data_IF_161125581292
#
_entry.id   IF_161125581292
#
_cell.length_a   1.000
_cell.length_b   1.000
_cell.length_c   1.000
_cell.angle_alpha   90.00
_cell.angle_beta   90.00
_cell.angle_gamma   90.00
#
_symmetry.space_group_name_H-M   'P 1'
#
loop_
_entity.id
_entity.type
_entity.pdbx_description
1 polymer ?
#
# COMPACT_ATOMS: atom_id res chain seq x y z
N UNK A 1 -2.72 -11.23 24.06
CA UNK A 1 -1.73 -12.57 23.54
C UNK A 1 -2.42 -12.37 22.04
N UNK A 2 -2.80 -12.44 21.72
CA UNK A 2 -3.59 -12.33 20.11
C UNK A 2 -2.37 -11.63 19.40
N UNK A 3 -2.04 -10.50 19.52
CA UNK A 3 -1.41 -9.60 18.63
C UNK A 3 0.30 -10.20 18.32
N UNK A 4 0.66 -10.95 18.72
CA UNK A 4 2.27 -11.53 18.72
C UNK A 4 2.48 -12.64 17.85
N UNK A 5 1.07 -13.32 17.97
CA UNK A 5 1.18 -14.55 17.09
C UNK A 5 0.83 -14.28 15.75
N UNK A 6 0.16 -13.34 15.21
CA UNK A 6 -0.12 -13.08 13.84
C UNK A 6 1.08 -12.55 13.16
N UNK A 7 1.87 -11.31 13.83
CA UNK A 7 3.04 -10.94 13.34
C UNK A 7 4.12 -11.95 13.53
N UNK A 8 4.33 -13.10 14.35
CA UNK A 8 5.14 -14.24 14.11
C UNK A 8 5.48 -15.19 12.60
N UNK A 9 3.77 -15.00 12.71
CA UNK A 9 3.60 -16.36 11.12
C UNK A 9 3.70 -15.15 10.19
N UNK A 10 3.48 -13.88 10.67
CA UNK A 10 4.17 -13.01 9.23
C UNK A 10 5.41 -12.85 8.94
N UNK A 11 6.32 -13.25 9.82
CA UNK A 11 7.76 -12.94 10.34
C UNK A 11 8.29 -14.44 9.22
N UNK A 12 7.54 -15.28 9.66
CA UNK A 12 8.12 -16.41 9.49
C UNK A 12 7.69 -16.92 7.90
N UNK A 13 6.33 -16.29 7.44
CA UNK A 13 5.98 -16.35 5.72
C UNK A 13 7.12 -15.40 5.31
N UNK A 14 7.21 -14.38 5.70
CA UNK A 14 8.09 -13.91 4.78
C UNK A 14 9.54 -14.40 4.58
N UNK A 15 9.94 -14.56 5.49
CA UNK A 15 11.24 -15.58 5.45
C UNK A 15 10.98 -16.75 4.70
N UNK A 16 10.33 -17.73 4.62
CA UNK A 16 9.76 -18.79 3.39
C UNK A 16 9.80 -18.14 1.85
N UNK A 17 9.14 -17.02 1.99
CA UNK A 17 9.22 -16.40 0.48
C UNK A 17 10.20 -16.03 -0.02
N UNK A 18 11.29 -15.42 0.86
CA UNK A 18 12.59 -15.05 0.53
C UNK A 18 13.74 -16.25 0.17
N UNK A 19 12.90 -17.46 1.24
CA UNK A 19 14.13 -18.76 0.30
C UNK A 19 13.50 -19.66 -0.48
N UNK A 20 12.74 -18.96 -0.65
CA UNK A 20 11.69 -19.88 -2.48
C UNK A 20 10.92 -21.15 -2.01
N UNK A 21 10.47 -21.49 -0.64
CA UNK A 21 9.85 -22.37 0.07
C UNK A 21 8.53 -22.52 -0.85
N UNK A 22 8.12 -21.90 -1.37
CA UNK A 22 7.02 -21.70 -2.27
C UNK A 22 6.71 -21.82 -3.42
N UNK A 23 6.10 -22.77 -4.15
CA UNK A 23 5.84 -23.27 -5.86
C UNK A 23 4.83 -22.52 -6.06
N UNK A 24 5.44 -22.25 -7.78
CA UNK A 24 4.24 -21.59 -8.34
C UNK A 24 3.89 -20.45 -8.16
N UNK A 25 4.70 -19.45 -7.30
CA UNK A 25 4.19 -18.22 -6.98
C UNK A 25 3.41 -17.90 -5.71
N UNK A 26 3.08 -18.69 -5.05
CA UNK A 26 1.56 -19.37 -4.65
C UNK A 26 1.76 -19.65 -2.94
N UNK A 27 1.01 -18.91 -2.44
CA UNK A 27 1.16 -19.62 -1.07
C UNK A 27 -0.20 -20.55 -0.34
N UNK A 28 0.32 -21.75 0.27
CA UNK A 28 -1.62 -22.77 0.22
C UNK A 28 -2.19 -21.96 1.29
N UNK A 29 -3.57 -22.63 0.93
CA UNK A 29 -5.14 -21.90 1.22
C UNK A 29 -4.98 -21.20 2.53
N UNK A 30 -6.06 -20.71 2.79
CA UNK A 30 -5.75 -19.68 4.39
C UNK A 30 -5.98 -21.17 5.84
N UNK A 31 -6.86 -21.98 5.20
CA UNK A 31 -6.64 -23.12 6.08
C UNK A 31 -6.23 -23.99 6.14
N UNK A 32 -4.76 -24.68 5.15
CA UNK A 32 -3.97 -25.23 5.34
C UNK A 32 -2.32 -24.11 6.15
N UNK A 33 -2.72 -22.98 6.13
CA UNK A 33 -1.42 -22.40 6.66
C UNK A 33 -2.28 -22.36 8.24
N UNK A 34 -3.19 -22.31 8.46
CA UNK A 34 -3.58 -22.24 10.10
C UNK A 34 -3.44 -23.32 10.74
N UNK A 35 -3.96 -24.50 10.39
CA UNK A 35 -3.77 -25.51 10.16
C UNK A 35 -2.06 -26.12 10.28
N UNK A 36 -1.37 -25.39 9.27
CA UNK A 36 0.42 -25.56 10.00
C UNK A 36 0.48 -24.56 10.50
N UNK A 37 0.37 -23.56 10.72
CA UNK A 37 0.85 -22.24 11.93
C UNK A 37 0.30 -22.90 13.19
N UNK A 38 -0.66 -23.90 13.75
CA UNK A 38 -1.82 -24.28 15.02
C UNK A 38 -2.26 -22.49 14.95
N UNK A 39 -2.87 -21.67 14.30
CA UNK A 39 -2.96 -20.40 14.74
C UNK A 39 -4.96 -20.11 14.10
N UNK A 40 -5.59 -19.75 15.17
CA UNK A 40 -7.46 -19.10 14.27
C UNK A 40 -7.27 -18.35 13.08
N UNK A 41 -8.14 -19.00 12.27
CA UNK A 41 -8.43 -18.41 11.00
C UNK A 41 -8.60 -17.23 10.92
N UNK A 42 -9.19 -16.28 11.87
CA UNK A 42 -8.97 -14.63 11.76
C UNK A 42 -7.90 -14.47 12.29
N UNK A 43 -6.68 -15.11 12.76
CA UNK A 43 -5.36 -14.74 12.97
C UNK A 43 -4.30 -14.67 12.18
N UNK A 44 -4.88 -16.03 10.90
CA UNK A 44 -4.50 -16.06 9.88
C UNK A 44 -4.78 -14.99 8.60
N UNK A 45 -5.61 -15.22 8.53
CA UNK A 45 -6.48 -13.62 7.33
C UNK A 45 -5.83 -12.47 8.16
N UNK A 46 -6.02 -12.20 9.15
CA UNK A 46 -4.89 -10.74 9.78
C UNK A 46 -3.70 -10.70 9.32
N UNK A 47 -2.86 -12.04 9.44
CA UNK A 47 -1.46 -12.07 8.84
C UNK A 47 -1.25 -12.14 7.11
N UNK A 48 -1.83 -13.01 6.69
CA UNK A 48 -2.27 -12.54 5.22
C UNK A 48 -2.63 -11.32 4.73
N UNK A 49 -3.31 -10.57 5.16
CA UNK A 49 -4.05 -9.12 5.31
C UNK A 49 -2.50 -8.13 5.05
N UNK A 50 -2.29 -8.04 6.55
CA UNK A 50 -0.81 -7.16 6.12
C UNK A 50 0.27 -7.63 4.97
N UNK A 51 0.14 -8.51 5.01
CA UNK A 51 1.10 -9.34 4.04
C UNK A 51 1.17 -8.37 2.48
N UNK A 52 -0.73 -9.02 2.19
CA UNK A 52 -0.71 -7.90 1.14
C UNK A 52 -1.20 -6.58 1.23
N UNK A 53 -1.61 -5.92 2.40
CA UNK A 53 -1.37 -4.50 2.04
C UNK A 53 0.09 -4.16 2.19
N UNK A 54 0.95 -4.75 2.47
CA UNK A 54 2.28 -4.80 2.50
C UNK A 54 3.15 -4.61 0.94
N UNK A 55 2.05 -5.13 -0.17
CA UNK A 55 2.28 -5.54 -1.05
C UNK A 55 3.48 -6.74 -1.55
N UNK A 56 3.37 -7.49 -0.15
CA UNK A 56 4.56 -8.55 -0.38
C UNK A 56 3.79 -10.00 -1.43
N UNK A 57 2.48 -10.10 -1.07
CA UNK A 57 1.71 -10.87 -1.80
C UNK A 57 0.33 -10.00 -2.21
N UNK A 58 -0.43 -10.98 -3.30
CA UNK A 58 -1.90 -9.87 -3.57
C UNK A 58 -2.65 -11.00 -3.69
N UNK A 59 -4.02 -11.37 -3.48
CA UNK A 59 -4.99 -11.56 -3.57
C UNK A 59 -5.71 -11.84 -5.02
N UNK A 60 -5.81 -13.42 -5.64
CA UNK A 60 -6.82 -13.36 -6.83
C UNK A 60 -7.94 -14.18 -6.54
N UNK A 61 -8.98 -13.50 -6.77
CA UNK A 61 -10.02 -14.17 -6.60
C UNK A 61 -10.57 -15.37 -7.33
N UNK A 62 -10.92 -16.48 -6.21
CA UNK A 62 -10.73 -17.55 -6.44
C UNK A 62 -9.95 -18.28 -7.45
N UNK A 63 -8.68 -18.00 -7.10
CA UNK A 63 -7.91 -18.35 -7.51
C UNK A 63 -6.24 -18.66 -6.35
N UNK A 64 -6.93 -17.68 -5.46
CA UNK A 64 -5.60 -17.67 -4.30
C UNK A 64 -5.15 -16.54 -3.50
N UNK A 65 -4.10 -16.70 -3.22
CA UNK A 65 -3.24 -15.70 -2.61
C UNK A 65 -1.86 -15.97 -3.77
N UNK A 66 -0.84 -15.13 -4.55
CA UNK A 66 0.06 -15.20 -4.81
C UNK A 66 1.29 -14.31 -4.22
N UNK A 67 2.44 -14.79 -4.41
CA UNK A 67 3.90 -13.94 -4.01
C UNK A 67 3.84 -13.10 -5.18
N UNK A 68 4.19 -11.75 -4.64
CA UNK A 68 4.80 -10.61 -5.91
C UNK A 68 5.83 -10.63 -6.27
N UNK A 69 6.02 -10.75 -7.43
CA UNK A 69 7.65 -10.85 -8.24
C UNK A 69 8.49 -10.15 -7.67
N UNK A 70 7.77 -8.32 -7.74
CA UNK A 70 8.78 -7.45 -7.36
C UNK A 70 9.11 -7.02 -6.22
N UNK A 71 8.48 -8.51 -5.06
CA UNK A 71 8.87 -8.09 -3.31
C UNK A 71 10.41 -9.19 -3.66
N UNK A 72 10.27 -9.94 -4.38
CA UNK A 72 11.53 -10.90 -4.63
C UNK A 72 12.75 -10.29 -5.08
N UNK A 73 12.68 -9.37 -6.17
CA UNK A 73 13.72 -8.80 -6.97
C UNK A 73 14.08 -7.20 -6.36
N UNK A 74 13.22 -7.03 -5.10
CA UNK A 74 13.65 -5.90 -4.65
C UNK A 74 13.19 -5.75 -3.39
N UNK A 75 13.36 -6.22 -2.47
CA UNK A 75 12.87 -6.09 -1.11
C UNK A 75 12.90 -4.63 -0.53
N UNK A 76 13.68 -3.93 -0.57
CA UNK A 76 14.17 -2.77 0.01
C UNK A 76 12.54 -1.67 -0.45
N UNK A 77 12.18 -1.93 -1.60
CA UNK A 77 10.69 -1.46 -2.11
C UNK A 77 9.89 -1.67 -1.03
N UNK A 78 9.30 -2.52 -0.34
CA UNK A 78 8.81 -3.12 0.79
C UNK A 78 8.75 -3.70 2.05
N UNK A 79 9.63 -2.20 2.33
CA UNK A 79 10.28 -1.96 4.20
C UNK A 79 8.68 -1.01 4.57
N UNK A 80 7.74 -1.23 4.35
CA UNK A 80 6.83 -0.63 5.27
C UNK A 80 7.09 -0.90 6.85
N UNK A 81 7.31 -0.50 7.30
CA UNK A 81 7.67 -0.48 9.21
C UNK A 81 6.19 0.24 9.72
N UNK A 82 4.93 0.25 9.10
CA UNK A 82 3.94 0.85 9.67
C UNK A 82 4.06 2.55 10.22
N UNK A 83 4.87 3.16 9.80
CA UNK A 83 5.17 4.40 10.01
C UNK A 83 3.90 5.36 9.21
N UNK A 84 3.49 6.35 9.76
CA UNK A 84 2.52 7.29 8.97
C UNK A 84 3.93 8.03 7.97
N UNK A 85 5.03 7.68 7.23
CA UNK A 85 5.74 7.89 6.45
C UNK A 85 4.99 8.03 5.13
N UNK A 86 4.81 8.66 3.91
CA UNK A 86 4.60 8.37 3.00
C UNK A 86 5.06 7.56 2.32
N UNK A 87 4.18 7.09 0.50
CA UNK A 87 4.77 5.90 -0.14
C UNK A 87 6.39 6.41 -0.77
N UNK A 88 6.68 8.06 -0.57
CA UNK A 88 8.05 8.43 -0.89
C UNK A 88 9.32 7.74 -0.42
N UNK A 89 9.29 7.66 1.35
CA UNK A 89 9.88 7.47 2.19
C UNK A 89 9.87 6.05 2.23
N UNK A 90 9.16 5.50 2.67
CA UNK A 90 8.44 3.84 2.48
C UNK A 90 9.30 3.44 1.50
N UNK A 91 9.30 3.93 0.50
CA UNK A 91 10.34 3.22 -0.55
C UNK A 91 10.81 4.03 -0.84
N UNK A 92 11.94 4.63 -0.16
CA UNK A 92 13.40 5.15 -0.44
C UNK A 92 14.16 4.09 -0.42
N UNK A 93 15.12 4.02 -1.63
CA UNK A 93 16.49 2.88 -2.17
C UNK A 93 17.22 3.97 -1.63
N UNK A 94 18.79 3.39 -0.94
CA UNK A 94 19.54 4.15 -1.82
C UNK A 94 20.31 3.67 -2.20
N UNK A 95 20.70 4.86 -2.82
CA UNK A 95 21.22 5.10 -4.47
C UNK A 95 20.72 5.62 -5.82
N UNK A 96 18.58 4.81 -5.50
CA UNK A 96 18.11 4.94 -6.50
C UNK A 96 17.37 5.96 -6.90
N UNK A 97 17.02 6.57 -8.22
CA UNK A 97 16.43 7.70 -7.98
C UNK A 97 15.11 7.61 -7.95
N UNK A 98 14.51 7.85 -7.24
CA UNK A 98 12.93 8.12 -7.40
C UNK A 98 11.95 9.28 -8.04
N UNK A 99 11.06 8.81 -9.21
CA UNK A 99 10.34 9.65 -10.08
C UNK A 99 8.97 9.13 -10.22
N UNK A 100 7.95 10.30 -10.46
CA UNK A 100 6.45 10.28 -9.83
C UNK A 100 5.79 11.02 -11.44
N UNK A 101 5.00 9.98 -12.05
CA UNK A 101 4.14 10.44 -13.55
C UNK A 101 2.92 10.47 -12.98
N UNK A 102 2.47 11.60 -12.75
CA UNK A 102 0.81 11.80 -12.93
C UNK A 102 0.15 11.22 -14.31
N UNK A 103 -0.48 10.51 -13.67
CA UNK A 103 -1.63 9.09 -14.92
C UNK A 103 -2.87 9.83 -15.14
N UNK A 104 -3.34 10.48 -14.04
CA UNK A 104 -4.80 10.80 -14.18
C UNK A 104 -4.92 12.25 -12.95
N UNK A 105 -5.99 13.00 -13.12
CA UNK A 105 -6.19 14.14 -11.89
C UNK A 105 -7.24 14.55 -12.43
N UNK A 106 -8.68 14.07 -11.62
CA UNK A 106 -9.51 14.71 -11.68
C UNK A 106 -10.38 15.39 -10.62
N UNK A 107 -11.44 16.13 -11.02
CA UNK A 107 -12.07 16.25 -9.70
C UNK A 107 -13.80 16.02 -10.05
N UNK A 108 -14.30 14.87 -9.00
CA UNK A 108 -15.36 14.37 -8.89
C UNK A 108 -16.38 14.15 -7.28
N UNK A 109 -17.18 13.77 -8.04
CA UNK A 109 -18.24 14.34 -6.61
C UNK A 109 -17.84 12.72 -6.16
N UNK A 110 -17.53 12.56 -4.70
CA UNK A 110 -17.84 11.82 -3.74
C UNK A 110 -19.05 10.64 -3.72
N UNK A 111 -18.94 9.42 -4.09
CA UNK A 111 -19.66 8.55 -4.09
C UNK A 111 -20.20 7.68 -2.91
N UNK A 112 -20.91 7.15 -2.23
CA UNK A 112 -21.60 6.41 -1.22
C UNK A 112 -20.35 5.86 -0.42
N UNK A 113 -19.74 5.03 -1.15
CA UNK A 113 -18.09 4.40 0.08
C UNK A 113 -16.97 5.68 0.23
N UNK A 114 -16.82 6.39 -0.78
CA UNK A 114 -15.58 7.54 -0.47
C UNK A 114 -16.24 8.67 0.60
N UNK A 115 -17.96 8.80 0.60
CA UNK A 115 -18.22 9.68 1.67
C UNK A 115 -18.12 9.05 3.05
N UNK A 116 -18.42 7.55 3.39
CA UNK A 116 -18.11 6.53 4.45
C UNK A 116 -16.74 6.40 5.04
N UNK A 117 -16.31 6.37 3.73
CA UNK A 117 -14.35 6.03 4.28
C UNK A 117 -13.61 7.51 4.47
N UNK A 118 -14.04 8.63 4.15
CA UNK A 118 -13.42 10.11 4.40
C UNK A 118 -14.56 11.14 5.31
N UNK A 119 -15.04 10.12 5.72
CA UNK A 119 -16.49 11.20 6.72
C UNK A 119 -17.07 12.49 5.94
N UNK A 120 -17.45 12.37 4.52
CA UNK A 120 -18.03 13.65 3.29
C UNK A 120 -19.12 13.82 3.46
N UNK A 121 -19.51 14.98 3.04
CA UNK A 121 -21.18 15.05 2.97
C UNK A 121 -21.40 14.93 1.55
N UNK A 122 -22.80 14.71 1.51
CA UNK A 122 -23.21 14.49 -0.29
C UNK A 122 -22.73 15.46 -0.78
N UNK A 123 -22.72 16.80 -1.02
CA UNK A 123 -22.38 17.54 -2.01
C UNK A 123 -20.55 17.94 -1.51
N UNK A 124 -19.55 17.14 -1.49
CA UNK A 124 -18.15 17.39 -1.09
C UNK A 124 -17.58 16.86 -2.33
N UNK A 125 -16.95 17.14 -3.04
CA UNK A 125 -16.09 16.41 -4.02
C UNK A 125 -14.53 16.31 -3.81
N UNK A 126 -13.80 15.43 -4.00
CA UNK A 126 -12.15 14.93 -4.20
C UNK A 126 -11.82 15.00 -5.65
N UNK A 127 -10.50 15.45 -5.53
CA UNK A 127 -9.68 14.81 -6.30
C UNK A 127 -9.09 13.12 -6.32
N UNK A 128 -9.76 13.23 -7.47
CA UNK A 128 -9.03 11.62 -7.78
C UNK A 128 -7.63 11.27 -8.83
N UNK A 129 -6.91 10.86 -7.93
CA UNK A 129 -5.63 10.97 -8.51
C UNK A 129 -5.24 9.47 -9.23
N UNK A 130 -3.95 9.67 -9.99
CA UNK A 130 -3.48 8.46 -10.31
C UNK A 130 -2.31 8.75 -11.02
N UNK A 131 -1.15 8.25 -10.30
CA UNK A 131 0.33 8.39 -9.89
C UNK A 131 1.23 6.77 -10.01
N UNK A 132 1.83 6.80 -11.22
CA UNK A 132 2.97 5.48 -11.39
C UNK A 132 4.46 6.28 -10.92
N UNK A 133 4.54 5.36 -9.86
CA UNK A 133 5.96 5.71 -9.59
C UNK A 133 6.85 4.94 -10.27
N UNK A 134 8.15 5.47 -10.16
CA UNK A 134 9.37 4.97 -10.62
C UNK A 134 10.71 4.81 -9.95
N UNK A 135 11.47 3.70 -10.44
CA UNK A 135 12.64 3.67 -9.91
C UNK A 135 14.08 3.37 -10.95
N UNK A 136 14.89 4.35 -10.73
CA UNK A 136 15.49 4.76 -12.12
C UNK A 136 14.89 4.25 -13.18
N UNK A 137 13.95 5.19 -13.41
CA UNK A 137 12.98 4.99 -14.63
C UNK A 137 11.81 3.77 -14.83
N UNK A 138 12.57 3.02 -14.29
CA UNK A 138 11.59 1.26 -14.25
C UNK A 138 10.84 2.01 -13.32
N UNK A 139 8.81 1.45 -13.90
CA UNK A 139 7.88 1.17 -13.35
C UNK A 139 7.27 0.17 -11.98
N UNK A 140 7.20 0.90 -11.11
CA UNK A 140 7.40 -0.45 -9.85
C UNK A 140 5.62 -0.68 -9.15
N UNK A 141 5.33 0.61 -9.07
CA UNK A 141 3.84 1.25 -8.44
C UNK A 141 2.77 1.95 -9.08
N UNK A 142 1.54 1.36 -9.19
CA UNK A 142 0.54 2.25 -9.82
C UNK A 142 -0.08 2.85 -8.10
N UNK A 143 -0.28 3.88 -8.07
CA UNK A 143 -1.45 4.25 -6.80
C UNK A 143 -2.94 4.96 -6.86
N UNK A 144 -3.85 5.04 -6.73
CA UNK A 144 -4.71 5.99 -6.93
C UNK A 144 -5.13 6.19 -5.51
N UNK A 145 -5.59 7.77 -5.37
CA UNK A 145 -5.82 8.45 -4.03
C UNK A 145 -6.98 8.86 -4.39
N UNK A 146 -7.76 9.47 -3.14
CA UNK A 146 -8.96 9.94 -3.01
C UNK A 146 -8.24 11.12 -1.75
N UNK A 147 -8.46 12.55 -2.54
CA UNK A 147 -8.46 13.58 -1.46
C UNK A 147 -9.37 14.86 -1.45
N UNK A 148 -10.04 14.81 0.01
CA UNK A 148 -11.19 15.89 -0.11
C UNK A 148 -10.73 17.65 -0.47
N UNK A 149 -11.20 18.30 -1.59
CA UNK A 149 -10.87 19.11 -1.85
C UNK A 149 -10.93 20.08 -0.96
N UNK A 150 -11.46 20.03 0.53
CA UNK A 150 -11.45 20.91 1.60
C UNK A 150 -10.50 21.51 2.22
N UNK A 151 -9.60 20.10 1.88
CA UNK A 151 -8.61 19.72 2.89
C UNK A 151 -7.35 20.36 1.68
N UNK A 152 -7.40 20.34 0.90
CA UNK A 152 -6.03 21.01 -0.36
C UNK A 152 -6.62 21.64 -1.39
N UNK A 153 -7.68 22.84 -1.36
CA UNK A 153 -8.33 23.58 -2.41
C UNK A 153 -7.06 23.85 -3.52
N UNK A 154 -6.05 23.94 -3.15
CA UNK A 154 -4.87 24.59 -4.25
C UNK A 154 -4.31 23.44 -4.59
N UNK A 155 -4.73 22.00 -4.62
CA UNK A 155 -3.88 21.33 -5.05
C UNK A 155 -4.07 21.22 -6.69
N UNK A 156 -3.39 20.82 -7.33
CA UNK A 156 -2.62 20.89 -8.63
C UNK A 156 -1.69 19.78 -9.63
N UNK A 157 -1.84 19.36 -10.94
CA UNK A 157 -0.38 18.84 -11.13
C UNK A 157 0.49 18.70 -10.70
N UNK A 158 1.37 19.79 -10.73
CA UNK A 158 2.56 20.44 -10.42
C UNK A 158 3.20 19.73 -9.09
N UNK A 159 2.01 19.60 -8.35
CA UNK A 159 2.65 19.53 -6.39
C UNK A 159 2.11 17.76 -6.80
N UNK A 160 1.21 17.36 -7.51
CA UNK A 160 1.24 15.75 -7.60
C UNK A 160 2.71 15.14 -8.32
N UNK A 161 3.59 15.54 -9.17
CA UNK A 161 4.88 15.07 -8.91
C UNK A 161 5.96 14.94 -8.32
N UNK A 162 5.69 15.24 -6.65
CA UNK A 162 6.00 15.27 -5.68
C UNK A 162 5.76 14.80 -4.60
N UNK A 163 6.44 14.66 -3.04
CA UNK A 163 5.73 14.25 -2.40
C UNK A 163 4.62 14.93 -1.60
N UNK A 164 3.17 14.20 -1.71
CA UNK A 164 2.01 14.63 -1.34
C UNK A 164 2.16 14.82 0.42
N UNK A 165 3.12 13.78 1.06
CA UNK A 165 2.72 14.53 2.74
C UNK A 165 3.44 15.60 2.74
N UNK A 166 4.91 15.40 2.15
CA UNK A 166 5.81 17.15 2.32
C UNK A 166 4.61 18.27 1.85
N UNK A 167 4.30 17.77 0.91
CA UNK A 167 3.27 19.38 0.72
C UNK A 167 2.17 19.31 1.75
N UNK A 168 1.63 18.07 2.34
CA UNK A 168 0.92 18.55 3.16
C UNK A 168 0.82 19.05 4.62
N UNK A 169 2.29 18.75 5.04
CA UNK A 169 2.78 18.87 6.15
C UNK A 169 3.50 20.32 6.12
N UNK A 170 4.19 20.95 4.76
CA UNK A 170 4.43 22.31 4.92
C UNK A 170 3.22 23.36 4.32
N UNK A 171 2.18 22.43 4.17
CA UNK A 171 0.96 23.34 4.08
C UNK A 171 0.41 23.60 5.24
N UNK A 172 0.10 22.86 6.55
CA UNK A 172 -0.56 22.44 7.81
C UNK A 172 0.29 23.46 8.68
N UNK A 173 1.70 23.89 8.29
CA UNK A 173 3.15 24.29 8.90
C UNK A 173 3.05 25.82 8.93
N UNK A 174 2.38 26.28 7.75
CA UNK A 174 1.88 27.66 7.37
C UNK A 174 0.71 28.31 7.92
N UNK A 175 0.12 27.84 8.43
CA UNK A 175 -1.47 27.90 9.29
C UNK A 175 -1.50 27.88 10.49
N UNK A 176 -0.28 28.28 10.79
CA UNK A 176 -0.49 28.41 12.69
C UNK A 176 -0.18 29.52 12.65
#
# INVERSE_FOLDING_TARGET
MTDLVYRSVMRDIKQKILNNEYEDMRLPDERSLSDYYHVSRSSMKRALGLLAQQGIVFKKRGSGTFINPLYLKNQALFKYEGSNLGITDSFSVPGKKQSIELLDYQVIKADEDLRQDLFLKESDFVYQIKRLRLLDDQPFLIETGFIPIKITPELNPDILKGSLFNYLEDTQNKTV
#
